data_IF_265088861558
#
_entry.id   IF_265088861558
#
_cell.length_a   1.000
_cell.length_b   1.000
_cell.length_c   1.000
_cell.angle_alpha   90.00
_cell.angle_beta   90.00
_cell.angle_gamma   90.00
#
_symmetry.space_group_name_H-M   'P 1'
#
loop_
_entity.id
_entity.type
_entity.pdbx_description
1 polymer ?
#
# COMPACT_ATOMS: atom_id res chain seq x y z
N UNK A 1 -19.15 22.17 -5.68
CA UNK A 1 -18.67 22.11 -4.42
C UNK A 1 -17.56 20.83 -4.57
N UNK A 2 -16.13 21.16 -4.81
CA UNK A 2 -14.81 20.15 -4.51
C UNK A 2 -14.57 19.34 -3.09
N UNK A 3 -15.25 18.27 -3.36
CA UNK A 3 -15.11 17.43 -2.15
C UNK A 3 -13.51 17.54 -2.25
N UNK A 4 -13.21 18.15 -0.95
CA UNK A 4 -12.29 17.58 -0.05
C UNK A 4 -12.24 16.10 -0.20
N UNK A 5 -11.33 15.44 -0.76
CA UNK A 5 -11.48 14.21 -0.51
C UNK A 5 -9.99 13.86 -0.04
N UNK A 6 -10.26 13.98 1.24
CA UNK A 6 -9.90 13.03 2.27
C UNK A 6 -9.30 11.29 1.92
N UNK A 7 -8.28 11.26 1.36
CA UNK A 7 -8.11 9.78 1.21
C UNK A 7 -7.90 8.92 2.46
N UNK A 8 -8.42 8.02 1.90
CA UNK A 8 -8.67 6.70 3.30
C UNK A 8 -7.57 5.43 3.19
N UNK A 9 -6.90 5.49 1.86
CA UNK A 9 -5.75 4.91 1.80
C UNK A 9 -4.97 5.54 1.00
N UNK A 10 -3.45 5.69 1.07
CA UNK A 10 -2.43 6.07 0.55
C UNK A 10 -1.94 5.17 -0.65
N UNK A 11 -1.71 4.72 -1.61
CA UNK A 11 -1.44 3.91 -2.55
C UNK A 11 0.29 4.41 -2.89
N UNK A 12 1.16 4.01 -2.59
CA UNK A 12 2.47 4.38 -2.51
C UNK A 12 3.26 3.12 -3.41
N UNK A 13 4.30 3.73 -3.94
CA UNK A 13 5.53 3.10 -4.50
C UNK A 13 6.66 3.38 -5.28
N UNK A 14 7.53 3.09 -5.39
CA UNK A 14 8.60 3.08 -5.55
C UNK A 14 9.00 4.21 -6.80
N UNK A 15 8.84 3.92 -7.81
CA UNK A 15 9.01 4.42 -9.13
C UNK A 15 7.71 4.09 -9.79
N UNK A 16 8.12 5.04 -11.13
CA UNK A 16 6.63 5.32 -12.04
C UNK A 16 6.35 3.93 -12.53
N UNK A 17 7.70 2.68 -13.02
CA UNK A 17 7.32 1.83 -13.61
C UNK A 17 6.63 0.87 -12.71
N UNK A 18 6.44 1.01 -11.40
CA UNK A 18 5.65 -0.18 -10.43
C UNK A 18 4.24 0.45 -11.26
N UNK A 19 3.64 1.53 -11.22
CA UNK A 19 2.63 1.88 -11.47
C UNK A 19 1.65 0.96 -12.52
N UNK A 20 2.13 0.11 -13.20
CA UNK A 20 1.80 -0.90 -14.06
C UNK A 20 0.99 -2.08 -13.23
N UNK A 21 2.07 -2.09 -11.99
CA UNK A 21 1.78 -3.61 -10.90
C UNK A 21 0.53 -2.55 -10.13
N UNK A 22 0.87 -1.59 -9.63
CA UNK A 22 -0.16 -0.94 -8.74
C UNK A 22 -1.04 0.16 -8.78
N UNK A 23 -1.24 0.04 -10.12
CA UNK A 23 -2.54 1.09 -10.88
C UNK A 23 -3.52 -0.23 -10.44
N UNK A 24 -3.60 -1.74 -10.19
CA UNK A 24 -4.97 -2.61 -9.81
C UNK A 24 -5.31 -2.84 -8.16
N UNK A 25 -4.36 -2.12 -7.40
CA UNK A 25 -4.91 -1.21 -6.32
C UNK A 25 -6.02 -0.11 -6.11
N UNK A 26 -5.59 0.87 -6.89
CA UNK A 26 -6.36 1.53 -7.27
C UNK A 26 -7.75 1.57 -7.99
N UNK A 27 -7.39 0.93 -9.35
CA UNK A 27 -8.49 0.16 -9.62
C UNK A 27 -9.67 0.43 -8.77
N UNK A 28 -9.33 -1.23 -7.91
CA UNK A 28 -10.10 -1.50 -7.63
C UNK A 28 -10.84 -0.93 -6.08
N UNK A 29 -9.97 0.16 -5.59
CA UNK A 29 -10.26 1.01 -4.68
C UNK A 29 -11.75 1.90 -5.04
N UNK A 30 -11.06 2.48 -6.43
CA UNK A 30 -12.02 2.92 -7.19
C UNK A 30 -13.60 2.14 -7.39
N UNK A 31 -13.76 1.13 -7.74
CA UNK A 31 -14.79 0.33 -7.90
C UNK A 31 -15.63 0.48 -6.58
N UNK A 32 -15.09 0.40 -5.67
CA UNK A 32 -15.31 0.58 -3.99
C UNK A 32 -15.37 1.49 -3.77
N UNK A 33 -15.23 2.85 -4.28
CA UNK A 33 -16.08 4.33 -3.72
C UNK A 33 -14.80 4.83 -2.72
N UNK A 34 -13.55 3.74 -2.74
CA UNK A 34 -12.80 4.45 -1.25
C UNK A 34 -12.02 5.48 -1.78
N UNK A 35 -11.78 6.55 -1.19
CA UNK A 35 -10.99 7.86 -1.27
C UNK A 35 -9.88 7.32 -1.10
N UNK A 36 -8.73 7.75 -2.15
CA UNK A 36 -7.55 7.20 -2.08
C UNK A 36 -6.71 8.03 -2.97
N UNK A 37 -5.07 8.44 -2.50
CA UNK A 37 -4.05 9.22 -2.98
C UNK A 37 -3.11 8.11 -3.31
N UNK A 38 -2.85 8.50 -5.30
CA UNK A 38 -1.58 7.83 -5.19
C UNK A 38 -0.19 8.90 -5.79
N UNK A 39 0.58 8.02 -4.98
CA UNK A 39 2.23 8.58 -4.62
C UNK A 39 3.49 7.80 -5.52
N UNK A 40 4.15 8.37 -6.13
CA UNK A 40 5.70 7.89 -6.02
C UNK A 40 6.37 8.27 -4.57
N UNK A 41 6.67 7.64 -4.39
CA UNK A 41 7.87 7.64 -2.37
C UNK A 41 8.99 6.58 -2.41
N UNK A 42 10.15 7.36 -3.02
CA UNK A 42 11.30 5.82 -2.89
C UNK A 42 12.04 5.75 -1.53
N UNK A 43 12.09 4.76 -1.42
CA UNK A 43 12.85 4.48 0.39
C UNK A 43 14.34 4.98 -0.25
N UNK A 44 14.73 4.53 -1.29
CA UNK A 44 16.51 4.62 -1.30
C UNK A 44 16.45 5.70 -2.24
N UNK A 45 15.93 6.17 -3.05
CA UNK A 45 15.91 7.89 -3.57
C UNK A 45 15.90 8.97 -3.03
N UNK A 46 14.73 9.04 -1.90
CA UNK A 46 14.24 10.33 -1.53
C UNK A 46 13.25 9.98 0.29
N UNK A 47 14.34 8.59 1.13
CA UNK A 47 14.05 8.25 2.25
C UNK A 47 13.73 9.48 3.36
N UNK A 48 13.95 10.66 3.10
CA UNK A 48 13.52 11.83 3.69
C UNK A 48 11.95 12.55 3.74
N UNK A 49 11.78 12.17 2.82
CA UNK A 49 10.11 12.60 2.03
C UNK A 49 9.40 11.16 2.37
N UNK A 50 9.71 9.75 2.58
CA UNK A 50 9.07 8.20 2.70
C UNK A 50 9.10 8.96 4.30
N UNK A 51 10.14 9.46 5.10
CA UNK A 51 9.58 9.80 6.85
C UNK A 51 8.79 10.58 7.02
N UNK A 52 8.72 11.34 6.23
CA UNK A 52 7.80 12.99 5.93
C UNK A 52 6.07 12.49 5.74
N UNK A 53 6.34 11.68 4.61
CA UNK A 53 4.86 10.96 4.31
C UNK A 53 4.50 10.07 5.45
N UNK A 54 4.95 9.30 5.78
CA UNK A 54 4.69 7.94 6.87
C UNK A 54 4.43 8.88 7.97
N UNK A 55 4.86 9.32 8.61
CA UNK A 55 5.06 10.23 10.10
C UNK A 55 3.64 11.11 9.92
N UNK A 56 2.98 11.73 8.69
CA UNK A 56 1.87 12.52 8.77
C UNK A 56 0.93 11.65 8.49
N UNK A 57 0.69 10.87 8.07
CA UNK A 57 -0.31 9.86 7.19
C UNK A 57 -1.25 9.61 8.26
N UNK A 58 -1.18 9.58 9.05
CA UNK A 58 -2.47 9.84 10.47
C UNK A 58 -3.40 10.84 10.82
N UNK A 59 -2.01 12.00 10.83
CA UNK A 59 -2.89 12.97 10.89
C UNK A 59 -3.68 13.57 9.54
N UNK A 60 -3.23 13.22 8.32
CA UNK A 60 -3.93 13.33 7.08
C UNK A 60 -5.26 12.63 6.84
N UNK A 61 -5.57 12.00 7.94
CA UNK A 61 -6.62 11.19 7.47
C UNK A 61 -6.20 9.83 7.12
N UNK A 62 -5.29 9.06 6.46
CA UNK A 62 -5.07 7.85 6.49
C UNK A 62 -5.68 6.71 7.05
N UNK A 63 -6.17 5.95 6.68
CA UNK A 63 -6.58 4.32 8.01
C UNK A 63 -5.63 3.33 7.67
N UNK A 64 -4.92 3.22 5.94
CA UNK A 64 -4.45 2.08 5.70
C UNK A 64 -3.35 2.57 4.59
N UNK A 65 -2.02 2.06 4.46
CA UNK A 65 -1.05 2.11 3.42
C UNK A 65 -1.09 1.34 2.70
N UNK A 66 -1.38 0.97 1.13
CA UNK A 66 -0.80 0.08 0.37
C UNK A 66 0.80 0.60 -0.50
N UNK A 67 1.77 -0.13 -0.33
CA UNK A 67 3.45 -0.12 -0.20
C UNK A 67 3.16 -0.70 -1.51
N UNK A 68 3.89 -0.80 -2.73
CA UNK A 68 5.00 -1.61 -3.90
C UNK A 68 6.36 -1.10 -3.82
N UNK A 69 7.09 -2.10 -3.90
CA UNK A 69 8.40 -2.25 -4.43
C UNK A 69 9.06 -3.65 -4.79
N UNK A 70 9.96 -3.49 -5.81
CA UNK A 70 10.82 -4.52 -6.33
C UNK A 70 12.32 -4.79 -6.42
N UNK A 71 12.65 -5.85 -5.92
CA UNK A 71 14.59 -6.47 -5.66
C UNK A 71 14.51 -5.96 -4.39
N UNK A 72 15.59 -5.00 -3.73
CA UNK A 72 15.45 -4.78 -1.96
C UNK A 72 14.75 -3.68 -1.74
N UNK A 73 13.27 -4.63 -1.74
CA UNK A 73 12.07 -3.28 -1.68
C UNK A 73 11.49 -3.28 -0.25
N UNK A 74 12.45 -2.14 0.06
CA UNK A 74 12.36 -1.99 1.40
C UNK A 74 11.08 -0.79 1.63
N UNK A 75 10.74 0.10 0.95
CA UNK A 75 9.36 0.86 0.90
C UNK A 75 8.37 0.18 1.92
N UNK A 76 7.67 -0.81 2.38
CA UNK A 76 6.48 -0.96 3.19
C UNK A 76 6.96 -1.11 4.38
N UNK A 77 8.60 -2.14 4.76
CA UNK A 77 9.00 -1.75 5.51
C UNK A 77 9.28 -0.85 6.43
N UNK A 78 9.79 0.34 5.80
CA UNK A 78 10.10 2.01 5.73
C UNK A 78 9.40 2.58 6.57
N UNK A 79 7.99 2.37 5.62
CA UNK A 79 6.67 2.88 6.26
C UNK A 79 6.01 2.69 7.24
N UNK A 80 6.08 0.97 7.61
CA UNK A 80 5.58 0.42 8.97
C UNK A 80 6.56 1.12 10.33
N UNK A 81 8.18 1.15 9.85
CA UNK A 81 9.09 1.95 10.87
C UNK A 81 8.71 3.35 11.09
N UNK A 82 7.76 4.08 10.54
CA UNK A 82 7.72 5.23 10.69
C UNK A 82 5.94 5.96 11.45
N UNK A 83 5.43 5.04 10.74
CA UNK A 83 3.86 5.50 11.28
C UNK A 83 3.04 4.03 12.10
N UNK A 84 2.25 3.86 12.11
CA UNK A 84 1.46 3.03 13.36
C UNK A 84 0.30 2.80 12.79
N UNK A 85 0.01 2.77 11.34
CA UNK A 85 -1.42 2.82 10.26
C UNK A 85 -0.88 1.50 10.45
N UNK A 86 -1.71 0.39 9.54
CA UNK A 86 -1.60 -0.73 8.65
C UNK A 86 -0.87 -0.40 7.62
N UNK A 87 0.20 -1.10 7.57
CA UNK A 87 0.78 -1.07 5.91
C UNK A 87 0.64 -2.64 4.89
N UNK A 88 0.58 -2.73 4.00
CA UNK A 88 0.08 -3.26 3.42
C UNK A 88 0.83 -3.59 2.05
N UNK A 89 2.31 -4.35 1.88
CA UNK A 89 3.17 -4.87 1.12
C UNK A 89 2.80 -5.67 -0.10
N UNK A 90 3.12 -4.98 -1.16
CA UNK A 90 2.97 -5.38 -2.38
C UNK A 90 4.44 -5.87 -3.19
N UNK A 91 4.75 -7.28 -2.95
CA UNK A 91 5.91 -7.65 -4.45
C UNK A 91 5.74 -7.23 -5.31
N UNK A 92 6.53 -6.49 -6.35
CA UNK A 92 6.12 -6.24 -7.25
C UNK A 92 7.60 -7.48 -8.14
N UNK A 93 7.28 -7.91 -9.34
CA UNK A 93 8.02 -8.64 -9.81
C UNK A 93 9.17 -8.37 -10.58
N UNK A 94 10.27 -8.69 -9.74
CA UNK A 94 11.26 -8.25 -10.46
C UNK A 94 11.88 -9.11 -11.88
N UNK A 95 12.96 -8.91 -12.63
CA UNK A 95 13.26 -9.46 -13.83
C UNK A 95 14.14 -10.82 -13.30
N UNK A 96 15.15 -10.80 -13.03
CA UNK A 96 16.41 -11.64 -12.43
C UNK A 96 15.61 -12.62 -11.57
N UNK A 97 14.69 -12.76 -10.76
CA UNK A 97 14.03 -13.08 -9.73
C UNK A 97 12.84 -13.74 -9.26
N UNK A 98 12.19 -13.17 -10.19
CA UNK A 98 10.93 -12.89 -10.44
C UNK A 98 10.01 -12.54 -9.49
N UNK A 99 10.42 -12.18 -8.20
CA UNK A 99 9.72 -11.22 -7.05
C UNK A 99 9.82 -11.54 -5.83
N UNK A 100 10.80 -13.19 -6.07
CA UNK A 100 11.34 -13.77 -4.72
C UNK A 100 12.10 -12.57 -4.09
N UNK A 101 12.94 -12.26 -4.36
CA UNK A 101 13.76 -10.96 -3.29
C UNK A 101 12.94 -9.86 -3.00
N UNK A 102 11.53 -9.39 -3.74
CA UNK A 102 10.55 -8.44 -3.42
C UNK A 102 10.09 -9.05 -2.06
N UNK A 103 9.05 -10.35 -2.57
CA UNK A 103 8.77 -10.90 -1.10
C UNK A 103 9.23 -11.16 -0.36
N UNK A 104 10.52 -11.60 -0.27
CA UNK A 104 11.38 -12.07 0.96
C UNK A 104 11.65 -10.35 1.49
N UNK A 105 11.99 -9.42 0.85
CA UNK A 105 12.29 -8.03 1.24
C UNK A 105 11.04 -7.80 2.16
N UNK A 106 10.19 -8.01 1.49
CA UNK A 106 8.92 -7.32 2.55
C UNK A 106 7.76 -8.01 3.56
N UNK A 107 7.91 -9.09 3.33
CA UNK A 107 7.47 -10.59 4.51
C UNK A 107 8.18 -10.72 5.56
N UNK A 108 9.43 -10.39 5.60
CA UNK A 108 10.37 -11.11 6.64
C UNK A 108 10.73 -9.90 7.90
N UNK A 109 10.06 -9.15 7.92
CA UNK A 109 9.67 -8.10 9.10
C UNK A 109 9.92 -8.44 10.32
N UNK A 110 11.11 -8.37 11.08
CA UNK A 110 11.05 -8.56 12.20
C UNK A 110 9.71 -8.09 13.54
N UNK A 111 10.41 -8.94 14.80
CA UNK A 111 9.19 -8.80 15.42
C UNK A 111 9.12 -7.04 15.88
N UNK A 112 7.69 -6.72 16.16
CA UNK A 112 7.43 -5.03 16.43
C UNK A 112 7.06 -4.45 15.35
N UNK A 113 7.85 -4.25 13.87
CA UNK A 113 7.11 -3.54 12.95
C UNK A 113 6.63 -4.34 11.75
N UNK A 114 5.32 -4.68 12.05
CA UNK A 114 4.52 -5.57 11.30
C UNK A 114 4.24 -5.25 9.77
N UNK A 115 4.02 -6.04 8.62
CA UNK A 115 3.89 -5.99 7.23
C UNK A 115 2.91 -7.11 6.92
N UNK A 116 1.77 -6.48 6.65
CA UNK A 116 0.72 -7.19 5.30
C UNK A 116 1.52 -7.60 4.32
N UNK A 117 1.32 -8.70 4.09
CA UNK A 117 2.55 -8.69 2.34
C UNK A 117 1.54 -10.07 1.67
N UNK A 118 1.01 -9.26 0.74
CA UNK A 118 0.33 -9.91 -0.39
C UNK A 118 0.81 -10.54 -1.60
N UNK A 119 0.43 -11.83 -2.31
CA UNK A 119 1.06 -12.28 -3.62
C UNK A 119 2.05 -11.18 -4.32
N UNK A 120 2.73 -11.62 -5.18
CA UNK A 120 3.55 -10.94 -6.21
C UNK A 120 2.73 -10.68 -7.32
N UNK A 121 2.96 -9.03 -7.47
CA UNK A 121 2.75 -8.75 -8.80
C UNK A 121 0.98 -8.03 -8.75
N UNK A 122 0.38 -8.28 -9.93
CA UNK A 122 -0.69 -7.56 -10.18
C UNK A 122 -1.64 -8.36 -9.24
N UNK A 123 -1.92 -9.62 -9.30
CA UNK A 123 -2.76 -10.43 -7.98
C UNK A 123 -2.15 -9.64 -6.24
N UNK A 124 -1.62 -9.15 -6.08
CA UNK A 124 -1.06 -8.60 -5.08
C UNK A 124 -1.15 -7.39 -4.49
N UNK A 125 -1.30 -6.57 -5.54
CA UNK A 125 -1.85 -4.92 -5.87
C UNK A 125 -3.33 -5.01 -5.60
N UNK A 126 -4.01 -6.43 -6.37
CA UNK A 126 -5.70 -6.11 -6.37
C UNK A 126 -6.00 -6.99 -5.09
N UNK A 127 -5.29 -7.58 -4.61
CA UNK A 127 -5.85 -8.14 -2.93
C UNK A 127 -5.40 -7.37 -1.40
N UNK A 128 -4.48 -6.35 -1.99
CA UNK A 128 -3.99 -5.36 -0.98
C UNK A 128 -5.26 -4.15 -1.07
N UNK A 129 -5.82 -3.72 -2.20
CA UNK A 129 -7.11 -3.18 -2.20
C UNK A 129 -8.03 -3.91 -1.01
N UNK A 130 -7.88 -4.91 -1.43
CA UNK A 130 -9.27 -5.72 -1.04
C UNK A 130 -9.42 -5.84 0.45
N UNK A 131 -7.89 -5.77 1.22
CA UNK A 131 -8.03 -6.51 2.23
C UNK A 131 -7.65 -5.07 2.90
N UNK A 132 -7.20 -4.02 2.27
CA UNK A 132 -7.72 -2.36 2.94
C UNK A 132 -9.48 -2.07 2.63
N UNK A 133 -10.37 -2.88 2.21
CA UNK A 133 -11.75 -2.27 2.08
C UNK A 133 -11.72 -3.56 3.62
N UNK A 134 -11.13 -4.61 3.44
CA UNK A 134 -11.69 -5.13 4.63
C UNK A 134 -11.64 -4.52 5.76
N UNK A 135 -10.22 -3.68 5.96
CA UNK A 135 -10.22 -3.63 7.29
C UNK A 135 -11.06 -1.97 7.63
N UNK A 136 -11.06 -1.18 6.27
CA UNK A 136 -12.29 -0.15 6.69
C UNK A 136 -13.56 -0.65 6.77
N UNK A 137 -13.61 -2.01 6.55
CA UNK A 137 -15.30 -2.54 6.26
C UNK A 137 -15.89 -2.89 7.90
N UNK A 138 -14.58 -3.09 8.93
CA UNK A 138 -14.96 -2.81 10.52
C UNK A 138 -15.89 -2.16 10.81
N UNK A 139 -15.69 -0.65 10.17
CA UNK A 139 -16.20 0.57 10.66
C UNK A 139 -17.10 1.04 9.81
N UNK A 140 -17.24 0.45 8.65
CA UNK A 140 -17.76 1.08 7.39
C UNK A 140 -19.02 0.00 6.58
N UNK A 141 -19.57 -0.47 7.50
CA UNK A 141 -21.04 -1.48 7.02
C UNK A 141 -21.54 -1.65 5.49
N UNK A 142 -21.20 -0.37 4.85
CA UNK A 142 -21.71 -0.51 3.47
C UNK A 142 -20.35 -0.85 2.44
N UNK A 143 -19.06 -0.57 2.76
CA UNK A 143 -18.24 -1.38 2.05
C UNK A 143 -18.02 -2.71 2.80
N UNK A 144 -18.26 -3.53 3.96
CA UNK A 144 -18.09 -4.74 4.31
C UNK A 144 -19.66 -5.49 3.59
N UNK A 145 -20.87 -5.01 3.60
CA UNK A 145 -21.76 -5.43 2.31
C UNK A 145 -21.45 -5.92 1.13
N UNK A 146 -20.62 -4.47 0.74
CA UNK A 146 -19.75 -4.40 -0.60
C UNK A 146 -19.08 -5.87 -1.46
N UNK A 147 -18.01 -5.57 -0.25
CA UNK A 147 -17.02 -7.32 0.13
C UNK A 147 -18.10 -8.66 -0.22
N UNK A 148 -18.98 -8.75 0.26
CA UNK A 148 -20.12 -9.67 0.03
C UNK A 148 -20.82 -10.07 -1.55
N UNK A 149 -20.47 -8.92 -2.09
CA UNK A 149 -21.55 -9.36 -3.71
C UNK A 149 -20.14 -9.95 -4.71
#
# INVERSE_FOLDING_TARGET
MQHESHPLVGVIMGSKNDWETMQHAAEVLAEFEVPHECRVVSAHRTPRWLVDYAASAESRGLEVIIAGAGGAAHLPGMVAAECVLPVIGVPIQSQALRGIDSLLSIVQMPRGVPVGTMAIGKAGAANAALFAISILGNRRPPLREALQR
#
